data_IF_523148563960
#
_entry.id   IF_523148563960
#
_cell.length_a   1.000
_cell.length_b   1.000
_cell.length_c   1.000
_cell.angle_alpha   90.00
_cell.angle_beta   90.00
_cell.angle_gamma   90.00
#
_symmetry.space_group_name_H-M   'P 1'
#
loop_
_entity.id
_entity.type
_entity.pdbx_description
1 polymer ?
#
# COMPACT_ATOMS: atom_id res chain seq x y z
N UNK A 1 -45.43 24.57 -54.20
CA UNK A 1 -45.61 25.33 -53.02
C UNK A 1 -46.06 23.53 -52.15
N UNK A 2 -44.30 23.43 -50.87
CA UNK A 2 -44.57 22.22 -50.47
C UNK A 2 -44.74 22.38 -48.99
N UNK A 3 -45.81 21.39 -48.39
CA UNK A 3 -46.14 21.75 -47.33
C UNK A 3 -46.76 20.63 -47.07
N UNK A 4 -46.67 19.34 -46.50
CA UNK A 4 -45.90 19.28 -44.64
C UNK A 4 -45.64 18.19 -44.26
N UNK A 5 -44.01 18.07 -43.66
CA UNK A 5 -43.45 17.23 -42.73
C UNK A 5 -43.87 17.60 -41.36
N UNK A 6 -44.63 16.98 -40.97
CA UNK A 6 -45.15 16.90 -39.29
C UNK A 6 -44.50 15.43 -38.82
N UNK A 7 -43.17 14.35 -38.94
CA UNK A 7 -43.08 13.99 -37.78
C UNK A 7 -41.95 14.45 -36.75
N UNK A 8 -41.58 13.91 -36.13
CA UNK A 8 -40.88 14.15 -34.45
C UNK A 8 -40.76 15.51 -33.94
N UNK A 9 -41.55 14.58 -32.61
CA UNK A 9 -40.88 15.72 -31.48
C UNK A 9 -40.97 14.56 -30.09
N UNK A 10 -40.18 13.65 -30.08
CA UNK A 10 -39.93 12.58 -28.85
C UNK A 10 -38.55 12.16 -28.72
N UNK A 11 -37.78 13.13 -28.87
CA UNK A 11 -36.26 12.70 -28.68
C UNK A 11 -35.61 13.94 -27.74
N UNK A 12 -35.84 14.55 -26.52
CA UNK A 12 -35.72 16.42 -25.61
C UNK A 12 -35.66 15.76 -24.43
N UNK A 13 -35.46 14.42 -24.05
CA UNK A 13 -35.78 14.02 -22.13
C UNK A 13 -34.74 13.01 -21.86
N UNK A 14 -33.87 12.73 -22.42
CA UNK A 14 -32.31 12.02 -21.60
C UNK A 14 -31.07 12.42 -21.69
N UNK A 15 -30.64 13.61 -21.62
CA UNK A 15 -29.77 14.48 -21.03
C UNK A 15 -29.73 14.08 -19.25
N UNK A 16 -29.44 13.07 -19.20
CA UNK A 16 -29.26 12.47 -17.50
C UNK A 16 -28.02 13.16 -17.22
N UNK A 17 -27.67 14.46 -16.49
CA UNK A 17 -26.38 15.02 -15.87
C UNK A 17 -25.68 14.09 -15.86
N UNK A 18 -24.38 13.69 -16.67
CA UNK A 18 -23.20 12.66 -16.57
C UNK A 18 -22.23 13.88 -15.48
N UNK A 19 -22.62 14.25 -14.55
CA UNK A 19 -21.83 14.68 -13.03
C UNK A 19 -20.81 14.14 -13.73
N UNK A 20 -19.67 15.07 -14.06
CA UNK A 20 -18.25 14.33 -13.66
C UNK A 20 -17.71 13.90 -12.53
N UNK A 21 -17.88 12.45 -12.14
CA UNK A 21 -17.21 12.01 -10.75
C UNK A 21 -15.62 12.76 -11.14
N UNK A 22 -15.86 13.75 -10.32
CA UNK A 22 -14.12 13.91 -9.84
C UNK A 22 -13.46 12.81 -8.96
N UNK A 23 -12.69 12.10 -9.51
CA UNK A 23 -11.82 11.06 -8.74
C UNK A 23 -10.86 12.07 -7.55
N UNK A 24 -11.68 12.36 -6.69
CA UNK A 24 -10.84 12.95 -5.62
C UNK A 24 -9.43 12.53 -5.42
N UNK A 25 -8.40 13.49 -5.54
CA UNK A 25 -7.28 13.28 -5.01
C UNK A 25 -6.60 12.24 -4.62
N UNK A 26 -5.23 12.02 -5.09
CA UNK A 26 -5.24 10.45 -4.33
C UNK A 26 -4.56 10.96 -2.71
N UNK A 27 -4.85 10.34 -1.53
CA UNK A 27 -4.46 10.35 -0.23
C UNK A 27 -3.59 10.16 0.03
N UNK A 28 -2.62 11.20 0.20
CA UNK A 28 -1.47 11.23 0.48
C UNK A 28 -0.90 11.26 2.06
N UNK A 29 -1.62 11.27 3.03
CA UNK A 29 -1.54 11.33 4.08
C UNK A 29 -2.79 10.15 5.29
N UNK A 30 -2.17 9.36 6.29
CA UNK A 30 -3.27 9.02 7.36
C UNK A 30 -2.37 9.11 8.86
N UNK A 31 -3.14 9.63 9.35
CA UNK A 31 -3.23 9.66 11.09
C UNK A 31 -2.28 10.51 11.57
N UNK A 32 -1.65 11.30 10.65
CA UNK A 32 -0.67 12.42 10.55
C UNK A 32 0.59 11.64 9.91
N UNK A 33 0.90 10.76 9.13
CA UNK A 33 1.77 10.08 8.40
C UNK A 33 1.71 10.23 6.94
N UNK A 34 2.49 11.83 6.65
CA UNK A 34 2.15 11.92 5.45
C UNK A 34 3.45 11.43 4.36
N UNK A 35 2.94 10.65 2.95
CA UNK A 35 3.85 10.03 2.03
C UNK A 35 4.71 10.70 2.12
N UNK A 36 6.06 11.03 1.95
CA UNK A 36 6.89 11.73 1.08
C UNK A 36 7.37 12.60 2.76
N UNK A 37 7.17 13.08 3.89
CA UNK A 37 7.44 13.14 4.79
C UNK A 37 8.97 13.04 5.09
N UNK A 38 9.70 13.53 6.18
CA UNK A 38 10.92 13.28 6.53
C UNK A 38 10.81 12.63 7.80
N UNK A 39 11.14 11.12 8.02
CA UNK A 39 11.01 10.70 9.19
C UNK A 39 11.59 11.55 10.22
N UNK A 40 12.39 12.75 10.57
CA UNK A 40 12.61 13.54 11.57
C UNK A 40 11.74 14.58 11.78
N UNK A 41 10.83 14.67 10.67
CA UNK A 41 9.17 15.61 11.33
C UNK A 41 8.31 14.73 12.16
N UNK A 42 8.66 13.29 12.07
CA UNK A 42 7.52 12.51 12.68
C UNK A 42 8.22 12.31 13.96
N UNK A 43 8.88 12.69 14.06
CA UNK A 43 9.58 12.05 15.64
C UNK A 43 8.48 11.61 17.23
N UNK A 44 7.54 12.72 16.87
CA UNK A 44 6.49 12.07 17.96
C UNK A 44 5.81 11.05 17.56
N UNK A 45 5.62 10.58 16.64
CA UNK A 45 5.08 9.55 15.73
C UNK A 45 5.42 8.41 15.64
N UNK A 46 6.33 8.64 14.89
CA UNK A 46 7.36 7.26 14.97
C UNK A 46 8.82 7.06 15.97
N UNK A 47 8.68 5.55 16.17
CA UNK A 47 10.19 4.87 17.15
C UNK A 47 11.31 4.90 16.27
N UNK A 48 11.64 6.24 15.83
CA UNK A 48 12.97 6.81 15.13
C UNK A 48 14.53 5.80 15.71
N UNK A 49 14.26 5.45 17.04
CA UNK A 49 15.24 4.86 17.73
C UNK A 49 15.83 3.05 17.18
N UNK A 50 14.38 3.09 16.99
CA UNK A 50 14.80 1.44 16.31
C UNK A 50 14.31 1.20 14.61
N UNK A 51 14.92 2.26 13.91
CA UNK A 51 14.68 1.96 12.22
C UNK A 51 15.70 1.02 12.26
N UNK A 52 15.02 0.06 11.47
CA UNK A 52 16.16 -0.53 10.84
C UNK A 52 15.85 -1.01 9.53
N UNK A 53 16.98 -1.19 8.50
CA UNK A 53 16.99 -2.01 6.82
C UNK A 53 15.68 -2.96 7.31
N UNK A 54 14.67 -3.43 6.23
CA UNK A 54 14.49 -4.87 5.98
C UNK A 54 15.18 -5.36 5.31
N UNK A 55 15.06 -6.83 6.00
CA UNK A 55 16.02 -7.95 5.50
C UNK A 55 16.30 -8.86 4.09
N UNK A 56 14.79 -8.37 3.66
CA UNK A 56 14.74 -9.14 2.14
C UNK A 56 14.60 -7.33 0.80
N UNK A 57 14.81 -6.26 1.92
CA UNK A 57 15.00 -4.97 0.67
C UNK A 57 16.06 -3.64 1.81
N UNK A 58 16.67 -4.68 1.93
CA UNK A 58 18.11 -3.69 2.50
C UNK A 58 18.02 -2.33 2.65
N UNK A 59 17.64 -1.53 1.23
CA UNK A 59 17.39 -0.20 0.51
C UNK A 59 16.03 0.17 1.32
N UNK A 60 15.39 -0.15 1.92
CA UNK A 60 13.82 0.21 2.59
C UNK A 60 14.55 -0.12 4.00
N UNK A 61 14.15 1.15 4.96
CA UNK A 61 14.26 1.11 6.42
C UNK A 61 13.01 1.53 6.80
N UNK A 62 12.58 0.63 8.16
CA UNK A 62 11.35 0.38 8.43
C UNK A 62 11.31 1.32 9.84
N UNK A 63 10.47 2.09 10.02
CA UNK A 63 10.42 2.78 11.33
C UNK A 63 8.17 2.50 11.83
N UNK A 64 9.05 2.12 13.62
CA UNK A 64 7.58 1.42 13.51
C UNK A 64 6.54 3.06 14.36
N UNK A 65 5.69 3.07 14.47
CA UNK A 65 4.47 3.96 14.90
C UNK A 65 4.47 3.71 16.39
N UNK A 66 4.69 4.32 16.95
CA UNK A 66 4.81 5.05 18.55
C UNK A 66 3.16 4.54 18.70
N UNK A 67 2.09 4.14 20.31
CA UNK A 67 1.08 3.88 20.52
C UNK A 67 0.40 5.30 19.85
N UNK A 68 -0.76 5.02 19.07
CA UNK A 68 -1.54 5.72 18.42
C UNK A 68 -2.81 5.45 18.40
N UNK A 69 -3.49 6.37 19.11
CA UNK A 69 -4.87 6.10 19.31
C UNK A 69 -6.35 5.55 17.96
N UNK A 70 -6.77 4.77 18.25
CA UNK A 70 -7.60 3.92 17.28
C UNK A 70 -6.41 3.04 16.06
N UNK A 71 -5.37 2.68 16.29
CA UNK A 71 -4.78 1.90 15.65
C UNK A 71 -4.09 1.04 17.15
N UNK A 72 -4.04 -0.70 16.37
CA UNK A 72 -2.83 -1.99 17.50
C UNK A 72 -1.87 -1.77 17.08
N UNK A 73 -1.32 -0.62 16.07
CA UNK A 73 0.19 -0.91 15.61
C UNK A 73 0.15 -0.58 14.25
N UNK A 74 1.56 -0.48 13.94
CA UNK A 74 1.82 0.18 12.42
C UNK A 74 3.30 0.29 12.20
N UNK A 75 3.51 0.54 10.78
CA UNK A 75 5.11 1.08 10.60
C UNK A 75 4.79 2.32 9.39
N UNK A 76 5.81 2.58 8.97
CA UNK A 76 6.42 3.20 8.07
C UNK A 76 7.55 2.50 7.03
N UNK A 77 7.44 2.90 5.84
CA UNK A 77 8.41 2.22 5.35
C UNK A 77 9.64 3.45 4.67
N UNK A 78 11.10 3.53 4.79
CA UNK A 78 11.89 4.90 4.53
C UNK A 78 12.25 5.09 3.06
N UNK A 79 12.43 5.19 2.52
CA UNK A 79 13.86 5.21 1.40
C UNK A 79 15.10 5.17 2.04
N UNK A 80 15.94 4.70 1.80
CA UNK A 80 17.29 4.28 2.96
C UNK A 80 18.31 4.40 1.03
N UNK A 81 18.15 5.08 0.04
CA UNK A 81 19.35 5.02 -0.88
C UNK A 81 18.74 5.93 -1.74
N UNK A 82 17.82 6.33 -2.38
CA UNK A 82 17.35 7.72 -3.39
C UNK A 82 16.76 8.87 -2.56
N UNK A 83 16.23 8.00 -1.38
CA UNK A 83 15.62 9.37 -0.72
C UNK A 83 15.76 9.07 1.12
N UNK A 84 16.82 9.34 1.28
CA UNK A 84 17.18 8.72 2.84
C UNK A 84 16.07 9.21 3.47
N UNK A 85 15.47 8.65 4.26
CA UNK A 85 14.60 8.51 5.23
C UNK A 85 12.99 9.19 5.04
N UNK A 86 12.85 9.62 3.62
CA UNK A 86 11.78 9.97 3.31
C UNK A 86 10.71 8.86 3.23
N UNK A 87 9.43 8.83 4.22
CA UNK A 87 8.63 8.11 4.28
C UNK A 87 7.73 7.79 2.62
N UNK A 88 8.18 6.43 2.29
CA UNK A 88 7.84 5.92 1.19
C UNK A 88 6.28 4.56 0.92
N UNK A 89 5.79 4.84 2.17
CA UNK A 89 5.06 3.55 2.46
C UNK A 89 4.12 3.86 3.93
N UNK A 90 3.21 3.84 3.90
CA UNK A 90 2.80 3.59 5.63
C UNK A 90 2.02 2.84 5.78
N UNK A 91 1.56 1.97 6.81
CA UNK A 91 1.09 0.18 6.87
C UNK A 91 0.57 0.44 8.54
N UNK A 92 -0.99 0.97 8.76
CA UNK A 92 -1.61 1.05 10.01
C UNK A 92 -2.11 -0.58 10.06
N UNK A 93 -2.66 -0.73 11.21
CA UNK A 93 -3.34 -1.73 11.85
C UNK A 93 -4.30 -1.29 13.08
N UNK A 94 -5.62 -1.21 12.47
CA UNK A 94 -6.82 -0.47 13.06
C UNK A 94 -7.12 -2.12 14.30
N UNK A 95 -7.44 -0.95 15.77
CA UNK A 95 -7.03 -1.76 16.99
C UNK A 95 -8.68 -1.87 16.91
N UNK A 96 -9.99 -1.72 16.02
CA UNK A 96 -11.05 -2.78 15.76
C UNK A 96 -10.53 -3.64 14.66
N UNK A 97 -10.57 -4.56 14.46
CA UNK A 97 -9.87 -5.93 13.82
C UNK A 97 -11.36 -6.48 13.09
N UNK A 98 -12.60 -5.88 13.79
CA UNK A 98 -13.69 -6.50 12.98
C UNK A 98 -13.92 -6.72 11.81
N UNK A 99 -14.79 -7.26 11.12
CA UNK A 99 -15.16 -7.46 9.84
C UNK A 99 -16.52 -6.19 9.76
N UNK A 100 -17.26 -5.84 10.58
CA UNK A 100 -18.25 -4.46 10.46
C UNK A 100 -17.56 -3.52 10.23
N UNK A 101 -16.13 -3.43 10.96
CA UNK A 101 -15.17 -1.48 10.80
C UNK A 101 -14.93 -1.80 9.66
N UNK A 102 -14.29 -3.38 8.97
CA UNK A 102 -13.73 -3.37 7.46
C UNK A 102 -14.86 -2.52 6.68
N UNK A 103 -16.07 -3.35 6.48
CA UNK A 103 -17.12 -2.87 5.26
C UNK A 103 -17.61 -1.20 6.28
N UNK A 104 -17.59 -0.83 7.32
CA UNK A 104 -17.72 0.79 7.04
C UNK A 104 -16.57 1.57 6.74
N UNK A 105 -15.34 0.95 7.02
CA UNK A 105 -14.81 1.70 6.28
C UNK A 105 -13.97 1.57 4.46
N UNK A 106 -14.62 0.39 4.13
CA UNK A 106 -14.89 -0.26 2.75
C UNK A 106 -15.72 0.95 2.04
N UNK A 107 -16.79 0.88 2.61
CA UNK A 107 -18.21 2.08 2.31
C UNK A 107 -17.79 3.58 2.42
N UNK A 108 -17.05 3.76 3.32
CA UNK A 108 -16.35 5.34 3.29
C UNK A 108 -15.24 5.48 2.23
N UNK A 109 -14.30 5.45 2.22
CA UNK A 109 -13.40 5.02 1.44
C UNK A 109 -13.68 4.76 -0.31
N UNK A 110 -14.75 4.09 -0.61
CA UNK A 110 -15.28 3.76 -1.89
C UNK A 110 -16.25 4.86 -2.60
N UNK A 111 -16.70 5.92 -1.40
CA UNK A 111 -17.56 7.05 -1.27
C UNK A 111 -16.73 8.19 -1.60
N UNK A 112 -15.43 7.86 -0.87
CA UNK A 112 -14.54 9.25 -1.48
C UNK A 112 -13.75 9.05 -2.56
N UNK A 113 -13.09 7.91 -2.53
CA UNK A 113 -12.45 7.48 -3.87
C UNK A 113 -12.77 6.68 -5.09
N UNK A 114 -14.30 6.55 -4.90
CA UNK A 114 -14.76 5.61 -5.97
C UNK A 114 -14.77 3.96 -6.03
N UNK A 115 -15.06 3.19 -6.87
CA UNK A 115 -14.94 1.55 -7.01
C UNK A 115 -13.76 0.73 -6.41
N UNK A 116 -13.43 0.71 -5.50
CA UNK A 116 -12.53 -0.16 -5.50
C UNK A 116 -11.97 -1.51 -6.59
N UNK A 117 -10.98 -2.09 -6.56
CA UNK A 117 -10.53 -3.14 -7.20
C UNK A 117 -10.37 -4.15 -6.09
N UNK A 118 -11.30 -5.16 -5.91
CA UNK A 118 -10.82 -6.51 -5.07
C UNK A 118 -9.74 -7.27 -5.38
N UNK A 119 -8.94 -7.45 -4.48
CA UNK A 119 -7.73 -8.21 -4.47
C UNK A 119 -7.90 -9.76 -4.50
N UNK A 120 -7.20 -10.26 -5.46
CA UNK A 120 -7.59 -12.06 -5.36
C UNK A 120 -7.19 -12.75 -4.27
N UNK A 121 -7.78 -13.28 -3.23
CA UNK A 121 -8.14 -14.05 -2.53
C UNK A 121 -8.44 -15.49 -2.88
N UNK A 122 -8.25 -16.76 -2.00
CA UNK A 122 -8.86 -17.99 -2.33
C UNK A 122 -10.43 -18.08 -1.96
N UNK A 123 -10.97 -18.78 -2.42
CA UNK A 123 -12.21 -18.93 -2.53
C UNK A 123 -12.55 -19.61 -0.98
N UNK A 124 -13.65 -19.00 -0.50
CA UNK A 124 -13.92 -19.57 0.99
C UNK A 124 -12.65 -19.02 2.24
N UNK A 125 -11.48 -17.93 1.52
CA UNK A 125 -10.43 -17.84 2.28
C UNK A 125 -10.89 -16.92 3.12
N UNK A 126 -10.20 -16.45 4.41
CA UNK A 126 -10.34 -16.26 5.94
C UNK A 126 -9.75 -14.31 5.00
N UNK A 127 -9.51 -13.72 3.57
CA UNK A 127 -8.93 -12.98 3.51
C UNK A 127 -9.53 -11.60 2.49
N UNK A 128 -10.08 -10.46 2.68
CA UNK A 128 -10.32 -9.59 1.79
C UNK A 128 -9.61 -8.41 1.42
N UNK A 129 -9.61 -7.85 0.33
CA UNK A 129 -8.25 -6.81 -0.13
C UNK A 129 -9.44 -6.02 -0.55
N UNK A 130 -9.04 -5.08 -0.82
CA UNK A 130 -9.73 -3.95 -1.74
C UNK A 130 -8.62 -2.30 -1.89
N UNK A 131 -8.67 -2.66 -3.24
CA UNK A 131 -7.13 -1.86 -3.78
C UNK A 131 -7.94 -0.41 -4.47
N UNK A 132 -7.38 0.70 -4.35
CA UNK A 132 -7.78 2.30 -5.18
C UNK A 132 -6.40 2.14 -5.56
N UNK A 133 -6.54 2.90 -7.12
CA UNK A 133 -5.16 3.21 -7.33
C UNK A 133 -5.04 4.80 -7.88
N UNK A 134 -4.41 5.79 -7.69
CA UNK A 134 -4.76 6.77 -8.33
C UNK A 134 -3.29 7.18 -9.29
N UNK A 135 -3.31 7.82 -10.06
CA UNK A 135 -2.75 8.94 -11.18
C UNK A 135 -2.56 7.78 -12.53
N UNK A 136 -2.39 8.19 -13.75
CA UNK A 136 -2.75 7.86 -14.97
C UNK A 136 -1.79 6.44 -14.76
N UNK A 137 -1.36 5.95 -14.42
CA UNK A 137 -0.36 4.65 -14.63
C UNK A 137 -0.52 3.70 -13.15
N UNK A 138 -1.30 2.82 -13.50
CA UNK A 138 -2.07 1.69 -12.36
C UNK A 138 -0.91 1.17 -11.80
N UNK A 139 1.04 0.55 -12.49
CA UNK A 139 1.59 0.72 -11.70
C UNK A 139 2.72 0.98 -11.47
N UNK A 140 2.96 2.61 -12.05
CA UNK A 140 3.56 3.57 -10.98
C UNK A 140 2.79 4.86 -9.94
N UNK A 141 1.61 4.49 -10.21
CA UNK A 141 0.70 5.42 -9.16
C UNK A 141 0.88 5.38 -7.27
N UNK A 142 0.09 5.95 -7.00
CA UNK A 142 -0.35 5.84 -5.57
C UNK A 142 -1.36 4.52 -5.63
N UNK A 143 -0.93 3.97 -4.39
CA UNK A 143 -2.05 2.86 -3.80
C UNK A 143 -2.75 3.13 -2.52
N UNK A 144 -3.77 2.97 -2.24
CA UNK A 144 -4.21 2.40 -1.19
C UNK A 144 -4.88 1.19 -1.24
N UNK A 145 -4.96 0.24 -0.09
CA UNK A 145 -4.76 -1.23 0.32
C UNK A 145 -5.89 -0.87 1.44
N UNK A 146 -7.00 -1.82 1.09
CA UNK A 146 -7.65 -1.98 2.85
C UNK A 146 -7.40 -3.35 2.69
N UNK A 147 -7.54 -4.23 4.02
CA UNK A 147 -7.63 -5.29 4.00
C UNK A 147 -7.79 -6.02 5.29
N UNK A 148 -8.51 -7.09 5.05
CA UNK A 148 -9.33 -7.72 6.65
C UNK A 148 -8.08 -9.44 6.43
N UNK A 149 -8.32 -9.71 7.41
CA UNK A 149 -7.68 -10.93 8.04
C UNK A 149 -8.01 -11.88 8.67
N UNK A 150 -8.96 -12.23 8.53
CA UNK A 150 -9.92 -13.53 9.99
C UNK A 150 -8.43 -14.37 10.27
N UNK A 151 -8.66 -14.58 11.28
CA UNK A 151 -7.51 -15.60 12.23
C UNK A 151 -6.81 -15.39 13.51
N UNK A 152 -6.22 -16.45 13.71
CA UNK A 152 -5.55 -16.21 15.27
C UNK A 152 -4.30 -16.83 15.23
N UNK A 153 -3.17 -16.68 14.09
CA UNK A 153 -1.99 -17.31 14.80
C UNK A 153 -1.00 -15.95 14.97
N UNK A 154 0.37 -16.37 15.60
CA UNK A 154 1.08 -15.32 16.21
C UNK A 154 1.89 -14.62 15.08
N UNK A 155 1.86 -15.58 13.74
CA UNK A 155 2.83 -15.20 12.75
C UNK A 155 1.86 -14.51 11.53
N UNK A 156 0.58 -14.41 11.79
CA UNK A 156 0.03 -14.62 10.62
C UNK A 156 -0.73 -12.87 10.75
N UNK A 157 -0.77 -11.93 10.25
CA UNK A 157 -1.42 -10.51 10.00
C UNK A 157 -3.23 -10.92 10.62
N UNK A 158 -3.72 -10.29 11.57
CA UNK A 158 -5.03 -10.32 12.34
C UNK A 158 -5.47 -9.04 12.20
N UNK A 159 -6.94 -8.95 11.55
CA UNK A 159 -8.30 -7.60 11.59
C UNK A 159 -7.49 -6.84 10.67
N UNK A 160 -8.01 -5.36 10.34
CA UNK A 160 -7.92 -4.55 9.29
C UNK A 160 -6.80 -3.98 9.67
N UNK A 161 -6.00 -3.81 8.41
CA UNK A 161 -4.95 -3.08 7.85
C UNK A 161 -5.39 -2.31 6.56
N UNK A 162 -5.28 -1.14 6.80
CA UNK A 162 -4.58 0.00 5.86
C UNK A 162 -3.54 0.37 5.22
N UNK A 163 -2.95 1.05 4.18
CA UNK A 163 -1.70 0.97 3.60
C UNK A 163 -2.06 2.17 2.41
N UNK A 164 -1.24 3.12 2.53
CA UNK A 164 -0.66 4.11 1.35
C UNK A 164 0.84 4.03 0.53
N UNK A 165 0.64 3.67 -0.77
CA UNK A 165 2.14 3.77 -1.09
C UNK A 165 2.49 4.65 -1.77
N UNK A 166 3.82 5.36 -2.40
CA UNK A 166 4.02 5.91 -3.51
C UNK A 166 4.83 5.15 -4.17
N UNK A 167 4.19 4.10 -5.16
CA UNK A 167 5.05 2.99 -6.05
C UNK A 167 6.42 3.48 -7.06
N UNK A 168 5.83 4.88 -7.23
CA UNK A 168 7.30 5.58 -8.10
C UNK A 168 8.58 5.78 -7.31
N UNK A 169 8.71 5.81 -5.95
CA UNK A 169 9.30 6.44 -5.15
C UNK A 169 9.98 4.84 -4.61
N UNK A 170 9.07 3.73 -3.90
CA UNK A 170 9.69 3.03 -4.30
C UNK A 170 10.30 1.92 -4.97
N UNK A 171 10.08 2.51 -6.49
CA UNK A 171 10.39 1.56 -7.71
C UNK A 171 11.68 2.60 -8.07
N UNK A 172 11.96 3.96 -7.77
CA UNK A 172 13.27 4.90 -7.80
C UNK A 172 14.47 3.94 -5.97
N UNK A 173 13.89 3.82 -5.25
CA UNK A 173 14.86 3.46 -4.19
C UNK A 173 15.18 1.95 -4.73
N UNK A 174 14.21 1.08 -5.55
CA UNK A 174 14.77 -0.33 -5.69
C UNK A 174 16.09 0.09 -7.07
N UNK A 175 15.82 1.10 -7.66
CA UNK A 175 16.26 1.03 -8.68
C UNK A 175 17.76 1.87 -9.08
N UNK A 176 17.84 2.57 -7.49
CA UNK A 176 19.36 3.21 -6.76
C UNK A 176 19.77 1.83 -5.99
N UNK A 177 19.26 1.11 -5.84
CA UNK A 177 20.06 0.35 -4.99
C UNK A 177 20.60 -0.54 -5.79
N UNK A 178 19.81 -1.18 -6.80
CA UNK A 178 20.26 -2.27 -8.27
C UNK A 178 21.35 -1.62 -8.86
N UNK A 179 21.47 -0.27 -8.58
CA UNK A 179 23.03 0.40 -9.74
C UNK A 179 24.04 0.43 -8.85
N UNK A 180 23.91 0.50 -7.07
CA UNK A 180 25.40 0.16 -6.65
C UNK A 180 25.62 -1.35 -6.44
N UNK A 181 25.02 -2.26 -6.71
CA UNK A 181 25.19 -3.60 -6.34
C UNK A 181 25.39 -4.15 -7.32
N UNK A 182 25.24 -3.74 -9.04
CA UNK A 182 25.56 -4.06 -10.23
C UNK A 182 27.44 -4.05 -10.84
N UNK A 183 27.46 -3.52 -9.61
CA UNK A 183 29.33 -3.32 -9.77
C UNK A 183 29.93 -4.02 -8.42
N UNK A 184 29.32 -4.42 -7.27
CA UNK A 184 29.96 -4.91 -6.40
C UNK A 184 30.19 -6.51 -6.31
N UNK A 185 31.63 -6.81 -5.56
CA UNK A 185 31.63 -7.93 -6.32
C UNK A 185 31.13 -9.18 -5.36
N UNK A 186 30.76 -10.36 -5.99
CA UNK A 186 29.94 -11.40 -5.83
C UNK A 186 30.72 -11.79 -4.07
N UNK A 187 29.74 -11.46 -3.26
CA UNK A 187 30.06 -12.03 -1.62
C UNK A 187 30.51 -13.39 -1.87
N UNK A 188 31.61 -13.50 -1.06
CA UNK A 188 32.72 -15.13 -0.75
C UNK A 188 31.61 -15.58 0.55
N UNK A 189 31.04 -16.84 0.14
CA UNK A 189 30.10 -17.28 0.91
C UNK A 189 31.19 -17.36 2.25
N UNK A 190 30.29 -17.18 3.50
CA UNK A 190 31.19 -17.12 5.16
C UNK A 190 31.44 -18.38 5.08
N UNK A 191 29.92 -19.32 5.17
CA UNK A 191 30.15 -20.65 5.05
C UNK A 191 29.94 -21.54 3.82
N UNK A 192 30.41 -22.97 4.24
CA UNK A 192 31.33 -23.65 4.20
C UNK A 192 32.29 -23.64 3.32
N UNK A 193 33.40 -24.01 3.74
CA UNK A 193 34.48 -24.22 3.21
C UNK A 193 34.98 -25.79 2.34
N UNK A 194 33.51 -26.62 2.90
CA UNK A 194 33.57 -28.39 2.42
C UNK A 194 32.26 -28.51 1.25
N UNK A 195 32.44 -29.50 1.15
CA UNK A 195 31.38 -29.63 0.05
C UNK A 195 30.18 -30.00 0.79
N UNK A 196 28.90 -29.10 0.73
CA UNK A 196 27.45 -29.27 1.09
C UNK A 196 27.33 -30.34 0.40
N UNK A 197 26.12 -31.39 1.11
CA UNK A 197 25.81 -32.56 1.07
C UNK A 197 24.24 -32.22 1.12
N UNK A 198 23.54 -33.48 0.66
CA UNK A 198 21.70 -33.10 1.00
C UNK A 198 21.55 -33.06 2.87
N UNK A 199 22.54 -33.91 3.19
CA UNK A 199 22.09 -34.28 4.71
C UNK A 199 22.65 -32.96 5.50
N UNK A 200 23.67 -31.93 5.05
CA UNK A 200 24.17 -30.76 5.65
C UNK A 200 22.96 -29.77 5.54
N UNK A 201 21.97 -29.77 4.48
CA UNK A 201 21.04 -28.94 4.00
C UNK A 201 19.63 -29.40 5.02
N UNK A 202 19.44 -30.46 5.79
CA UNK A 202 18.38 -30.90 6.50
C UNK A 202 18.40 -30.69 8.09
N UNK A 203 17.59 -30.51 8.64
CA UNK A 203 17.52 -30.00 10.08
C UNK A 203 18.08 -31.64 10.68
N UNK A 204 18.79 -31.71 11.49
CA UNK A 204 18.99 -32.76 12.50
C UNK A 204 18.10 -32.86 13.37
#
# INVERSE_FOLDING_TARGET
MIRCLLVLPVLALCLVAAVPARAADAPTEIAGLALGANAEELRDRLDISRMAPLWDRPWMIRANLKPTKGFAGGYVILGGCATTNRVERVRLQYQDGSMARFDKLAKALTARYGLPTPLPGKPGGKYRGLRWVFGSNKTKGMDMLLEHFEGSGEDNPTGNIIRLSDNRALAQERACYDSMVRGAPEPRPAFPLFEIDDSWLLPK
#
